data_IF_513210726187
#
_entry.id   IF_513210726187
#
_cell.length_a   1.000
_cell.length_b   1.000
_cell.length_c   1.000
_cell.angle_alpha   90.00
_cell.angle_beta   90.00
_cell.angle_gamma   90.00
#
_symmetry.space_group_name_H-M   'P 1'
#
loop_
_entity.id
_entity.type
_entity.pdbx_description
1 polymer ?
#
# COMPACT_ATOMS: atom_id res chain seq x y z
N UNK A 1 3.15 -14.30 -22.49
CA UNK A 1 3.64 -15.43 -21.04
C UNK A 1 4.24 -15.17 -20.70
N UNK A 2 5.84 -15.96 -20.78
CA UNK A 2 6.86 -15.77 -20.20
C UNK A 2 7.53 -14.31 -19.60
N UNK A 3 7.27 -13.34 -20.33
CA UNK A 3 7.33 -12.24 -19.58
C UNK A 3 6.41 -11.15 -18.50
N UNK A 4 5.28 -12.17 -18.86
CA UNK A 4 4.32 -11.59 -17.81
C UNK A 4 4.33 -12.39 -16.65
N UNK A 5 4.96 -13.90 -16.59
CA UNK A 5 5.60 -14.38 -15.22
C UNK A 5 6.53 -13.72 -14.44
N UNK A 6 7.92 -13.58 -15.59
CA UNK A 6 8.91 -12.64 -14.66
C UNK A 6 8.47 -11.43 -14.41
N UNK A 7 7.29 -10.73 -14.57
CA UNK A 7 7.29 -9.66 -14.24
C UNK A 7 6.76 -9.98 -12.57
N UNK A 8 5.66 -10.55 -12.49
CA UNK A 8 4.89 -10.96 -11.32
C UNK A 8 6.20 -11.56 -10.42
N UNK A 9 6.82 -12.37 -10.56
CA UNK A 9 7.79 -12.61 -10.12
C UNK A 9 8.68 -12.06 -8.87
N UNK A 10 8.79 -11.22 -9.73
CA UNK A 10 9.57 -9.93 -9.72
C UNK A 10 9.31 -9.08 -8.39
N UNK A 11 7.88 -8.74 -8.95
CA UNK A 11 6.66 -8.18 -8.14
C UNK A 11 6.84 -9.01 -6.49
N UNK A 12 6.28 -10.23 -6.48
CA UNK A 12 6.52 -10.68 -5.60
C UNK A 12 7.37 -11.00 -4.31
N UNK A 13 8.96 -10.85 -5.11
CA UNK A 13 9.95 -10.43 -4.40
C UNK A 13 10.04 -9.47 -3.58
N UNK A 14 9.86 -7.97 -4.24
CA UNK A 14 9.37 -6.85 -4.02
C UNK A 14 8.63 -6.85 -2.33
N UNK A 15 7.27 -7.22 -2.57
CA UNK A 15 6.30 -7.88 -1.79
C UNK A 15 7.26 -8.53 -0.22
N UNK A 16 7.76 -9.31 -0.67
CA UNK A 16 8.89 -10.14 0.11
C UNK A 16 9.33 -9.26 0.84
N UNK A 17 10.44 -8.66 -0.03
CA UNK A 17 11.02 -7.38 0.71
C UNK A 17 10.53 -6.47 1.96
N UNK A 18 9.46 -6.26 1.46
CA UNK A 18 8.84 -5.07 2.56
C UNK A 18 7.89 -5.84 3.52
N UNK A 19 7.47 -7.00 3.17
CA UNK A 19 7.59 -7.37 4.39
C UNK A 19 8.74 -7.82 5.71
N UNK A 20 9.69 -8.31 5.06
CA UNK A 20 10.84 -8.02 6.10
C UNK A 20 11.37 -6.92 6.28
N UNK A 21 11.50 -5.46 5.86
CA UNK A 21 11.63 -4.28 6.03
C UNK A 21 10.29 -4.18 7.56
N UNK A 22 9.05 -4.62 7.54
CA UNK A 22 8.08 -4.77 8.45
C UNK A 22 8.48 -5.02 9.95
N UNK A 23 8.68 -6.62 9.60
CA UNK A 23 9.32 -7.47 10.39
C UNK A 23 10.49 -6.48 11.67
N UNK A 24 11.53 -6.16 10.57
CA UNK A 24 12.44 -5.62 11.56
C UNK A 24 11.75 -4.67 12.27
N UNK A 25 11.17 -3.63 11.73
CA UNK A 25 10.22 -2.68 12.53
C UNK A 25 9.77 -3.15 13.65
N UNK A 26 9.19 -3.71 13.49
CA UNK A 26 7.84 -4.45 14.49
C UNK A 26 8.31 -4.70 15.49
N UNK A 27 9.99 -5.35 15.46
CA UNK A 27 10.91 -5.95 16.63
C UNK A 27 11.13 -4.83 17.20
N UNK A 28 11.29 -3.62 16.62
CA UNK A 28 12.12 -2.20 17.33
C UNK A 28 11.29 -1.32 18.06
N UNK A 29 9.60 -1.68 17.67
CA UNK A 29 8.79 -1.09 18.06
C UNK A 29 8.26 -1.88 19.27
N UNK A 30 8.15 -2.84 19.18
CA UNK A 30 8.11 -4.05 20.15
C UNK A 30 8.53 -3.27 21.76
N UNK A 31 9.65 -2.35 22.09
CA UNK A 31 10.85 -1.99 23.35
C UNK A 31 9.89 -0.49 23.31
N UNK A 32 9.26 0.24 22.63
CA UNK A 32 8.21 1.73 22.36
C UNK A 32 7.32 1.60 23.02
N UNK A 33 6.88 3.00 23.81
CA UNK A 33 5.30 2.52 24.18
C UNK A 33 4.43 2.89 22.79
N UNK A 34 3.12 2.03 22.87
CA UNK A 34 2.48 2.27 22.03
C UNK A 34 2.15 3.14 21.62
N UNK A 35 1.74 3.30 20.22
CA UNK A 35 1.09 4.88 19.67
C UNK A 35 -0.69 4.20 19.30
N UNK A 36 -1.46 4.57 20.40
CA UNK A 36 -2.67 4.25 20.79
C UNK A 36 -3.45 4.23 19.12
N UNK A 37 -4.85 3.38 18.47
CA UNK A 37 -5.03 3.20 17.22
C UNK A 37 -4.20 2.67 16.07
N UNK A 38 -2.80 3.22 16.14
CA UNK A 38 -2.12 2.97 15.01
C UNK A 38 -1.86 1.54 14.43
N UNK A 39 -2.06 0.91 15.52
CA UNK A 39 -1.98 -1.05 15.22
C UNK A 39 -2.61 -1.22 14.30
N UNK A 40 -4.23 -0.99 14.47
CA UNK A 40 -5.54 -1.52 14.28
C UNK A 40 -5.68 -0.54 13.22
N UNK A 41 -5.29 0.46 13.06
CA UNK A 41 -5.17 1.57 11.11
C UNK A 41 -4.42 0.75 10.45
N UNK A 42 -2.85 -0.14 10.90
CA UNK A 42 -1.91 -0.83 10.35
C UNK A 42 -2.77 -2.00 9.75
N UNK A 43 -3.48 -2.78 10.95
CA UNK A 43 -3.55 -3.84 10.24
C UNK A 43 -4.95 -4.18 9.25
N UNK A 44 -5.81 -3.28 9.44
CA UNK A 44 -6.74 -2.99 7.97
C UNK A 44 -6.49 -2.17 6.63
N UNK A 45 -5.22 -1.50 6.54
CA UNK A 45 -4.62 -1.22 5.53
C UNK A 45 -3.84 -2.64 4.91
N UNK A 46 -3.25 -3.08 5.39
CA UNK A 46 -2.93 -4.69 5.35
C UNK A 46 -3.47 -5.53 4.95
N UNK A 47 -4.84 -5.41 5.41
CA UNK A 47 -6.00 -6.19 4.87
C UNK A 47 -6.62 -6.35 3.77
N UNK A 48 -6.55 -4.96 3.40
CA UNK A 48 -7.23 -4.14 2.16
C UNK A 48 -6.38 -4.83 0.82
N UNK A 49 -4.64 -4.36 1.25
CA UNK A 49 -3.66 -4.32 0.39
C UNK A 49 -3.65 -6.16 0.24
N UNK A 50 -3.53 -7.22 1.06
CA UNK A 50 -3.59 -8.32 0.71
C UNK A 50 -4.75 -9.11 -0.33
N UNK A 51 -5.98 -8.07 0.20
CA UNK A 51 -6.81 -8.92 -0.73
C UNK A 51 -7.16 -8.36 -2.05
N UNK A 52 -6.38 -7.18 -2.26
CA UNK A 52 -6.17 -6.25 -3.62
C UNK A 52 -4.89 -7.55 -4.54
N UNK A 53 -3.87 -7.51 -3.45
CA UNK A 53 -3.05 -8.45 -4.57
C UNK A 53 -3.12 -10.01 -4.48
N UNK A 54 -4.39 -10.63 -3.62
CA UNK A 54 -5.19 -11.61 -4.30
C UNK A 54 -6.15 -11.26 -5.35
N UNK A 55 -7.22 -11.02 -5.41
CA UNK A 55 -7.90 -10.47 -6.48
C UNK A 55 -6.79 -10.01 -7.75
N UNK A 56 -5.44 -9.54 -7.79
CA UNK A 56 -4.55 -9.22 -9.01
C UNK A 56 -3.91 -10.20 -9.66
N UNK A 57 -3.71 -10.91 -8.48
CA UNK A 57 -3.30 -12.51 -8.91
C UNK A 57 -4.36 -13.70 -9.30
N UNK A 58 -5.84 -13.07 -9.28
CA UNK A 58 -6.69 -14.22 -9.28
C UNK A 58 -7.36 -13.34 -10.91
N UNK A 59 -7.03 -11.99 -11.07
CA UNK A 59 -7.46 -12.11 -12.56
C UNK A 59 -6.50 -12.41 -13.60
N UNK A 60 -5.31 -12.26 -13.25
CA UNK A 60 -4.11 -12.61 -14.19
C UNK A 60 -4.13 -14.23 -14.30
N UNK A 61 -4.70 -15.05 -13.57
CA UNK A 61 -4.72 -16.44 -13.87
C UNK A 61 -6.20 -16.73 -15.04
N UNK A 62 -7.44 -15.93 -13.98
CA UNK A 62 -8.37 -16.09 -15.15
C UNK A 62 -8.55 -15.16 -16.70
N UNK A 63 -7.49 -13.82 -16.80
CA UNK A 63 -7.92 -12.91 -17.47
C UNK A 63 -9.10 -12.44 -17.62
N UNK A 64 -9.37 -12.03 -16.05
CA UNK A 64 -10.56 -10.98 -16.04
C UNK A 64 -10.26 -9.73 -15.88
N UNK A 65 -10.45 -8.77 -16.98
CA UNK A 65 -10.20 -7.38 -16.53
C UNK A 65 -11.36 -6.69 -15.87
N UNK A 66 -12.48 -7.21 -15.39
CA UNK A 66 -13.32 -6.35 -14.83
C UNK A 66 -12.87 -6.60 -13.08
N UNK A 67 -12.61 -8.00 -12.61
CA UNK A 67 -11.83 -8.18 -11.21
C UNK A 67 -10.13 -7.56 -11.47
N UNK A 68 -9.48 -7.13 -12.85
CA UNK A 68 -8.51 -5.90 -12.33
C UNK A 68 -8.73 -4.85 -12.44
N UNK A 69 -10.07 -4.10 -13.01
CA UNK A 69 -10.65 -2.83 -12.85
C UNK A 69 -10.95 -2.64 -11.11
N UNK A 70 -11.36 -3.36 -10.82
CA UNK A 70 -11.55 -3.37 -9.40
C UNK A 70 -10.60 -3.44 -8.16
N UNK A 71 -9.86 -3.88 -8.79
CA UNK A 71 -8.13 -3.74 -7.95
C UNK A 71 -7.56 -2.68 -8.26
N UNK A 72 -7.92 -1.87 -9.23
CA UNK A 72 -7.42 -0.16 -9.50
C UNK A 72 -7.93 0.67 -8.70
N UNK A 73 -9.40 0.54 -8.56
CA UNK A 73 -10.08 1.59 -8.17
C UNK A 73 -9.90 1.16 -6.55
N UNK A 74 -9.70 0.23 -6.14
CA UNK A 74 -9.28 0.59 -4.38
C UNK A 74 -7.96 0.92 -3.95
N UNK A 75 -7.22 1.08 -5.07
CA UNK A 75 -5.82 1.98 -4.60
C UNK A 75 -6.16 2.99 -4.19
N UNK A 76 -7.19 3.81 -4.96
CA UNK A 76 -7.76 5.42 -3.81
C UNK A 76 -7.81 5.15 -2.49
N UNK A 77 -8.59 4.14 -2.04
CA UNK A 77 -8.67 3.55 -0.57
C UNK A 77 -7.62 3.39 0.25
N UNK A 78 -6.44 2.55 -0.17
CA UNK A 78 -5.21 2.55 0.34
C UNK A 78 -4.74 3.58 0.53
N UNK A 79 -4.79 4.55 -0.31
CA UNK A 79 -4.03 5.81 -0.42
C UNK A 79 -4.62 6.78 0.45
N UNK A 80 -6.12 6.60 0.74
CA UNK A 80 -6.95 7.37 1.83
C UNK A 80 -6.20 6.84 3.10
N UNK A 81 -5.79 5.61 3.57
CA UNK A 81 -6.06 4.97 4.69
C UNK A 81 -4.25 5.50 5.11
N UNK A 82 -3.58 5.72 4.09
CA UNK A 82 -2.00 5.56 4.38
C UNK A 82 -2.37 7.20 5.12
N UNK A 83 -2.88 8.06 4.33
CA UNK A 83 -3.24 9.93 4.49
C UNK A 83 -3.57 9.86 6.19
N UNK A 84 -4.64 8.85 5.77
CA UNK A 84 -5.24 9.36 7.74
C UNK A 84 -4.36 9.08 8.74
N UNK A 85 -3.67 7.87 8.31
CA UNK A 85 -2.31 6.89 9.27
C UNK A 85 -1.40 8.48 9.51
N UNK A 86 -0.79 9.46 8.58
CA UNK A 86 0.21 9.93 8.32
C UNK A 86 -0.11 11.50 9.10
N UNK A 87 -1.59 11.82 9.13
CA UNK A 87 -2.24 12.87 10.02
C UNK A 87 -2.15 12.86 11.63
N UNK A 88 -2.87 11.23 11.63
CA UNK A 88 -2.66 11.02 12.96
C UNK A 88 -1.12 10.88 13.67
N UNK A 89 -0.29 10.65 12.71
CA UNK A 89 1.01 10.43 13.37
C UNK A 89 1.27 11.83 13.47
N UNK A 90 0.92 12.51 12.90
CA UNK A 90 1.90 14.16 13.07
C UNK A 90 0.92 14.77 14.42
N UNK A 91 0.24 14.37 14.81
CA UNK A 91 -0.58 14.72 15.66
C UNK A 91 -0.10 13.93 17.15
N UNK A 92 0.39 12.84 17.05
CA UNK A 92 0.97 12.44 18.10
C UNK A 92 2.11 12.94 18.08
N UNK A 93 2.83 13.29 16.96
CA UNK A 93 4.23 14.05 17.27
C UNK A 93 3.94 15.49 17.61
N UNK A 94 3.13 15.63 17.52
CA UNK A 94 2.88 17.50 18.09
C UNK A 94 2.60 17.67 19.39
N UNK A 95 1.45 16.63 19.58
CA UNK A 95 1.39 16.23 21.32
C UNK A 95 2.56 16.17 22.18
N UNK A 96 3.22 14.97 21.83
CA UNK A 96 4.46 14.35 22.41
C UNK A 96 5.61 14.55 21.72
N UNK A 97 7.25 14.73 21.62
CA UNK A 97 7.96 14.93 20.86
C UNK A 97 8.65 13.61 21.01
N UNK A 98 8.58 12.72 22.04
CA UNK A 98 8.86 11.46 22.38
C UNK A 98 8.35 10.77 21.40
N UNK A 99 7.24 10.80 21.13
CA UNK A 99 6.69 9.89 20.15
C UNK A 99 7.19 9.80 18.56
N UNK A 100 7.93 10.87 18.16
CA UNK A 100 8.48 10.68 16.93
C UNK A 100 9.16 9.67 16.54
N UNK A 101 9.76 9.36 17.73
CA UNK A 101 10.76 7.56 16.81
C UNK A 101 9.36 6.73 16.53
N UNK A 102 8.53 6.82 17.37
CA UNK A 102 7.51 5.43 17.12
C UNK A 102 6.83 5.80 16.31
N UNK A 103 6.16 6.69 15.88
CA UNK A 103 5.20 7.36 14.69
C UNK A 103 6.23 7.15 12.84
N UNK A 104 7.36 7.46 13.18
CA UNK A 104 8.30 7.36 12.25
C UNK A 104 8.31 6.04 11.94
N UNK A 105 8.42 4.88 12.44
CA UNK A 105 9.17 3.88 12.37
C UNK A 105 7.26 3.21 12.25
N UNK A 106 6.23 3.12 11.98
CA UNK A 106 4.58 3.17 12.01
C UNK A 106 4.32 3.95 10.79
N UNK A 107 4.78 4.92 10.13
CA UNK A 107 4.78 5.85 8.90
C UNK A 107 5.76 4.59 8.09
N UNK A 108 6.85 4.14 8.68
CA UNK A 108 7.47 3.44 6.95
C UNK A 108 7.32 2.17 6.98
N UNK A 109 5.93 1.70 7.94
CA UNK A 109 5.85 0.09 7.56
C UNK A 109 4.80 0.73 6.89
N UNK A 110 3.64 1.64 7.64
CA UNK A 110 2.61 2.05 6.10
C UNK A 110 2.94 2.40 4.56
N UNK A 111 4.06 3.11 4.69
CA UNK A 111 4.40 3.55 3.54
C UNK A 111 4.87 1.54 2.79
N UNK A 112 5.70 1.37 3.67
CA UNK A 112 5.69 -0.30 2.95
C UNK A 112 4.42 -0.93 2.44
N UNK A 113 3.38 -1.00 3.24
CA UNK A 113 2.04 -1.91 2.87
C UNK A 113 1.37 -0.88 1.78
N UNK A 114 1.42 0.32 1.41
CA UNK A 114 1.38 1.21 0.32
C UNK A 114 1.97 0.95 -1.08
N UNK A 115 3.21 0.93 -0.61
CA UNK A 115 4.27 0.42 -2.16
C UNK A 115 3.82 -1.24 -2.58
N UNK A 116 3.11 -2.20 -1.55
CA UNK A 116 2.45 -3.27 -1.75
C UNK A 116 1.72 -3.13 -3.02
N UNK A 117 0.27 -2.43 -2.55
CA UNK A 117 -0.68 -1.42 -3.19
C UNK A 117 -0.53 -1.46 -4.56
N UNK A 118 0.44 -0.49 -4.71
CA UNK A 118 1.05 -0.63 -5.76
C UNK A 118 1.09 -0.99 -7.10
N UNK A 119 1.98 -2.36 -6.19
CA UNK A 119 1.90 -3.32 -7.16
C UNK A 119 0.91 -4.66 -7.40
N UNK A 120 0.12 -4.74 -6.24
CA UNK A 120 -0.85 -5.10 -6.81
C UNK A 120 -1.95 -4.52 -7.95
N UNK A 121 -1.98 -2.99 -7.88
CA UNK A 121 -2.74 -2.56 -9.13
C UNK A 121 -1.52 -1.94 -10.46
N UNK A 122 -0.50 -2.25 -10.48
CA UNK A 122 0.28 -2.66 -11.32
C UNK A 122 0.24 -4.30 -12.22
N UNK A 123 0.06 -4.96 -11.04
CA UNK A 123 -0.53 -6.48 -11.81
C UNK A 123 -1.82 -6.04 -12.58
N UNK A 124 -2.91 -5.86 -12.20
CA UNK A 124 -3.76 -5.50 -12.33
C UNK A 124 -3.76 -4.71 -13.68
N UNK A 125 -3.26 -3.61 -14.10
CA UNK A 125 -2.70 -3.08 -15.28
C UNK A 125 -2.24 -3.84 -16.02
N UNK A 126 -1.71 -4.65 -16.22
CA UNK A 126 -1.09 -5.77 -16.94
C UNK A 126 -2.03 -6.87 -17.30
N UNK A 127 -2.61 -7.51 -16.48
CA UNK A 127 -3.92 -7.96 -16.62
C UNK A 127 -4.97 -7.40 -17.68
N UNK A 128 -5.83 -6.18 -17.64
CA UNK A 128 -6.42 -5.66 -18.57
C UNK A 128 -5.88 -5.09 -19.62
N UNK A 129 -4.28 -5.09 -19.71
CA UNK A 129 -3.58 -5.08 -21.04
C UNK A 129 -3.50 -6.28 -21.55
N UNK A 130 -3.04 -6.98 -21.03
CA UNK A 130 -3.32 -8.61 -21.35
C UNK A 130 -4.62 -9.51 -22.24
N UNK A 131 -5.64 -9.05 -21.82
CA UNK A 131 -7.50 -9.25 -22.14
C UNK A 131 -7.91 -8.73 -23.04
N UNK A 132 -7.26 -6.96 -23.09
CA UNK A 132 -7.88 -5.99 -23.93
C UNK A 132 -7.18 -5.69 -25.01
N UNK A 133 -5.85 -5.73 -24.95
CA UNK A 133 -4.76 -4.73 -25.55
C UNK A 133 -4.59 -3.84 -25.53
N UNK A 134 -4.87 -2.76 -24.66
CA UNK A 134 -4.82 -1.25 -24.34
C UNK A 134 -4.58 -1.03 -22.82
N UNK A 135 -3.69 -0.39 -22.78
CA UNK A 135 -3.34 -0.03 -21.23
C UNK A 135 -4.89 0.79 -20.52
N UNK A 136 -4.67 1.16 -19.49
CA UNK A 136 -6.13 1.75 -19.43
C UNK A 136 -5.67 3.12 -19.60
N UNK A 137 -6.27 4.24 -20.22
CA UNK A 137 -6.29 5.79 -20.65
C UNK A 137 -6.69 6.03 -19.49
N UNK A 138 -7.60 5.96 -18.67
CA UNK A 138 -7.56 6.75 -17.21
C UNK A 138 -6.44 6.82 -15.94
N UNK A 139 -6.05 7.90 -15.54
CA UNK A 139 -4.77 7.62 -14.36
C UNK A 139 -5.80 6.92 -13.50
N UNK A 140 -4.99 6.24 -12.79
CA UNK A 140 -5.71 5.88 -11.72
C UNK A 140 -6.27 6.94 -10.66
N UNK A 141 -7.40 7.01 -9.43
CA UNK A 141 -7.70 7.83 -9.05
C UNK A 141 -6.72 7.30 -7.68
N UNK A 142 -6.07 8.70 -8.04
CA UNK A 142 -5.35 8.93 -6.34
C UNK A 142 -5.46 9.59 -5.79
N UNK A 143 -5.11 9.92 -4.19
CA UNK A 143 -5.73 10.63 -3.06
C UNK A 143 -4.64 11.67 -3.18
N UNK A 144 -5.21 13.10 -2.87
CA UNK A 144 -4.55 14.13 -2.84
C UNK A 144 -3.32 13.73 -1.80
N UNK A 145 -1.71 13.95 -2.71
CA UNK A 145 -1.00 13.77 -1.62
C UNK A 145 -0.75 14.83 -0.65
N UNK A 146 -0.77 14.55 0.31
CA UNK A 146 -0.40 15.26 2.17
C UNK A 146 -0.16 17.05 1.49
N UNK A 147 -1.22 17.35 2.04
CA UNK A 147 -1.64 19.22 2.34
C UNK A 147 -0.18 19.59 1.77
N UNK A 148 0.47 20.48 1.14
CA UNK A 148 1.18 21.54 0.85
C UNK A 148 1.38 22.67 2.17
N UNK A 149 1.71 22.63 3.04
CA UNK A 149 1.51 23.30 4.41
C UNK A 149 2.42 25.03 3.28
N UNK A 150 1.21 25.74 3.06
CA UNK A 150 1.32 27.10 2.66
C UNK A 150 2.16 27.69 4.08
N UNK A 151 3.40 27.75 3.95
CA UNK A 151 4.22 28.43 5.28
C UNK A 151 4.06 30.21 4.95
N UNK A 152 3.50 30.53 6.15
CA UNK A 152 2.97 31.55 6.69
C UNK A 152 4.67 32.68 7.30
#
# INVERSE_FOLDING_TARGET
MVLSVIKISHILERVGDYAKNIAKRSHVLSEMPPIDGAGMALKRMSATVEAMMKDALDSYIQRDAALAGDVRQRDLEVDQMYNALFREFLTHMMEDPRNITACMHLHFIAKNIERMGDHATGIAEQVIYLATGELPEEPRPKGESVPRMEGG
#
